data_IF_066286445968
#
_entry.id   IF_066286445968
#
_cell.length_a   1.000
_cell.length_b   1.000
_cell.length_c   1.000
_cell.angle_alpha   90.00
_cell.angle_beta   90.00
_cell.angle_gamma   90.00
#
_symmetry.space_group_name_H-M   'P 1'
#
loop_
_entity.id
_entity.type
_entity.pdbx_description
1 polymer ?
#
# COMPACT_ATOMS: atom_id res chain seq x y z
N UNK A 1 -43.63 18.08 8.16
CA UNK A 1 -42.55 17.02 9.16
C UNK A 1 -41.29 17.79 8.67
N UNK A 2 -40.31 18.33 8.90
CA UNK A 2 -39.27 19.43 8.83
C UNK A 2 -38.26 18.17 8.08
N UNK A 3 -37.68 18.34 7.29
CA UNK A 3 -35.99 17.84 6.88
C UNK A 3 -35.24 17.89 7.86
N UNK A 4 -34.85 17.36 8.56
CA UNK A 4 -33.81 17.38 9.66
C UNK A 4 -32.34 18.66 9.05
N UNK A 5 -32.03 19.61 9.22
CA UNK A 5 -30.78 20.54 8.48
C UNK A 5 -29.96 19.58 8.29
N UNK A 6 -29.12 18.74 7.17
CA UNK A 6 -27.85 18.45 6.97
C UNK A 6 -27.13 19.22 7.05
N UNK A 7 -26.32 20.41 6.62
CA UNK A 7 -25.50 21.04 6.23
C UNK A 7 -24.53 21.22 7.56
N UNK A 8 -24.90 20.90 8.94
CA UNK A 8 -23.78 21.07 10.02
C UNK A 8 -22.79 19.34 10.05
N UNK A 9 -24.38 18.42 9.08
CA UNK A 9 -23.27 17.05 8.63
C UNK A 9 -22.13 17.05 7.97
N UNK A 10 -22.78 17.94 6.93
CA UNK A 10 -21.98 17.93 5.26
C UNK A 10 -20.18 18.41 5.35
N UNK A 11 -20.08 19.74 6.28
CA UNK A 11 -19.01 20.34 7.03
C UNK A 11 -18.60 19.43 7.67
N UNK A 12 -19.06 18.83 8.34
CA UNK A 12 -18.12 17.74 9.68
C UNK A 12 -17.56 16.61 8.88
N UNK A 13 -18.15 16.24 8.18
CA UNK A 13 -18.09 15.40 6.42
C UNK A 13 -16.35 15.85 5.88
N UNK A 14 -16.93 16.77 5.23
CA UNK A 14 -15.84 17.29 4.26
C UNK A 14 -15.01 17.53 5.13
N UNK A 15 -14.49 18.08 6.19
CA UNK A 15 -13.10 18.23 7.06
C UNK A 15 -12.71 16.76 7.28
N UNK A 16 -13.43 15.64 7.77
CA UNK A 16 -12.65 14.50 8.18
C UNK A 16 -12.31 13.90 6.83
N UNK A 17 -13.19 13.73 5.78
CA UNK A 17 -12.51 13.51 4.76
C UNK A 17 -10.88 14.00 3.70
N UNK A 18 -10.89 15.39 4.16
CA UNK A 18 -9.74 15.94 4.14
C UNK A 18 -8.18 15.30 4.55
N UNK A 19 -9.04 15.28 5.90
CA UNK A 19 -8.51 14.83 7.38
C UNK A 19 -7.90 13.35 6.37
N UNK A 20 -8.38 12.25 6.70
CA UNK A 20 -8.58 11.22 5.70
C UNK A 20 -7.54 10.70 4.90
N UNK A 21 -7.60 12.13 3.69
CA UNK A 21 -6.40 12.19 2.65
C UNK A 21 -5.44 11.97 2.92
N UNK A 22 -4.93 13.05 3.26
CA UNK A 22 -3.74 13.73 3.89
C UNK A 22 -3.03 12.56 4.90
N UNK A 23 -3.81 11.82 5.90
CA UNK A 23 -3.49 10.33 6.09
C UNK A 23 -3.25 9.34 5.55
N UNK A 24 -3.72 9.36 4.69
CA UNK A 24 -4.20 8.10 3.59
C UNK A 24 -2.78 7.87 2.64
N UNK A 25 -2.66 9.46 2.22
CA UNK A 25 -1.27 9.94 1.20
C UNK A 25 -0.27 9.73 1.97
N UNK A 26 -0.07 10.05 3.50
CA UNK A 26 1.17 9.62 3.91
C UNK A 26 1.69 8.12 4.58
N UNK A 27 0.48 7.36 4.57
CA UNK A 27 0.49 6.21 5.23
C UNK A 27 0.51 4.88 4.15
N UNK A 28 -0.31 5.19 3.43
CA UNK A 28 -0.42 4.02 1.93
C UNK A 28 0.43 4.28 1.38
N UNK A 29 1.59 5.06 0.96
CA UNK A 29 2.94 4.57 0.65
C UNK A 29 3.94 3.77 1.09
N UNK A 30 3.76 3.37 2.59
CA UNK A 30 4.46 2.40 3.84
C UNK A 30 4.43 1.99 3.40
N UNK A 31 3.91 0.95 2.59
CA UNK A 31 3.57 -0.47 1.94
C UNK A 31 4.59 -0.72 0.99
N UNK A 32 4.33 0.02 0.17
CA UNK A 32 5.68 -0.01 -0.82
C UNK A 32 7.01 -0.25 -0.71
N UNK A 33 7.56 -0.83 -1.51
CA UNK A 33 8.88 -0.70 -1.14
C UNK A 33 9.32 -1.92 0.12
N UNK A 34 8.40 -1.97 1.21
CA UNK A 34 8.28 -1.66 2.36
C UNK A 34 9.47 -3.02 2.95
N UNK A 35 10.65 -3.29 2.35
CA UNK A 35 11.94 -4.03 2.93
C UNK A 35 12.05 -3.65 4.28
N UNK A 36 11.88 -3.04 4.98
CA UNK A 36 12.28 -2.47 6.17
C UNK A 36 11.82 -3.41 7.28
N UNK A 37 10.18 -3.80 6.94
CA UNK A 37 9.70 -4.78 7.56
C UNK A 37 10.23 -6.22 7.43
N UNK A 38 10.18 -7.01 8.70
CA UNK A 38 10.70 -8.24 8.59
C UNK A 38 10.01 -9.13 9.31
N UNK A 39 9.49 -10.29 9.14
CA UNK A 39 8.63 -10.99 9.65
C UNK A 39 9.02 -12.30 9.86
N UNK A 40 8.47 -13.33 11.04
CA UNK A 40 9.12 -14.19 11.70
C UNK A 40 8.29 -15.01 11.86
N UNK A 41 8.35 -15.94 10.89
CA UNK A 41 7.01 -17.05 10.65
C UNK A 41 7.54 -18.12 11.59
N UNK A 42 7.31 -18.23 12.93
CA UNK A 42 8.47 -19.37 13.67
C UNK A 42 7.77 -20.75 13.16
N UNK A 43 6.58 -20.95 13.19
CA UNK A 43 6.12 -21.82 13.39
C UNK A 43 6.28 -22.69 11.76
N UNK A 44 6.78 -21.84 11.11
CA UNK A 44 6.93 -22.42 9.92
C UNK A 44 9.05 -22.25 9.92
N UNK A 45 9.78 -21.70 10.48
CA UNK A 45 11.05 -21.54 10.37
C UNK A 45 11.78 -20.46 9.58
N UNK A 46 10.74 -19.70 9.12
CA UNK A 46 11.18 -18.80 7.92
C UNK A 46 11.11 -17.24 8.61
N UNK A 47 11.92 -16.37 7.87
CA UNK A 47 11.97 -15.21 8.16
C UNK A 47 11.82 -15.04 6.45
N UNK A 48 10.39 -13.72 6.36
CA UNK A 48 10.60 -13.22 5.44
C UNK A 48 10.52 -12.12 5.34
N UNK A 49 11.51 -11.22 4.27
CA UNK A 49 10.83 -9.94 3.97
C UNK A 49 10.77 -9.33 2.73
N UNK A 50 9.70 -8.20 2.62
CA UNK A 50 8.95 -7.57 1.27
C UNK A 50 10.01 -7.48 0.61
N UNK A 51 10.00 -7.38 -1.01
CA UNK A 51 11.42 -7.31 -1.82
C UNK A 51 11.05 -5.51 -2.09
N UNK A 52 12.20 -5.39 -3.02
CA UNK A 52 11.74 -3.78 -3.48
C UNK A 52 11.25 -3.64 -4.53
N UNK A 53 9.99 -3.20 -4.67
CA UNK A 53 8.54 -2.65 -5.46
C UNK A 53 7.49 -3.42 -5.37
N UNK A 54 7.78 -4.78 -3.82
CA UNK A 54 6.72 -5.42 -3.36
C UNK A 54 5.75 -4.46 -2.67
N UNK A 55 4.37 -4.79 -2.36
CA UNK A 55 3.99 -3.88 -1.44
C UNK A 55 2.79 -4.91 -0.96
N UNK A 56 3.25 -4.78 0.27
CA UNK A 56 2.52 -5.81 1.18
C UNK A 56 0.84 -5.48 1.53
N UNK A 57 0.32 -6.17 2.18
CA UNK A 57 -1.30 -6.14 2.41
C UNK A 57 -1.06 -4.81 3.85
N UNK A 58 -0.01 -5.52 4.72
CA UNK A 58 -0.22 -4.95 6.02
C UNK A 58 1.38 -4.77 6.79
N UNK A 59 1.65 -3.81 6.85
CA UNK A 59 2.93 -3.54 7.80
C UNK A 59 2.73 -3.29 9.07
N UNK A 60 1.66 -3.88 9.80
CA UNK A 60 1.59 -3.96 11.08
C UNK A 60 2.33 -5.80 11.23
N UNK A 61 2.85 -5.64 12.58
CA UNK A 61 3.55 -6.95 13.09
C UNK A 61 2.54 -7.39 14.15
N UNK A 62 1.77 -7.77 13.05
CA UNK A 62 0.52 -8.85 13.87
C UNK A 62 0.82 -10.31 13.43
N UNK A 63 0.90 -11.48 14.21
CA UNK A 63 1.13 -13.11 13.69
C UNK A 63 -0.03 -13.38 13.46
N UNK A 64 -1.17 -12.84 13.77
CA UNK A 64 -2.50 -13.46 13.52
C UNK A 64 -3.62 -12.38 13.41
N UNK A 65 -4.01 -12.16 11.82
CA UNK A 65 -3.88 -12.51 11.28
C UNK A 65 -1.95 -12.06 10.12
N UNK A 66 -1.52 -12.86 9.58
CA UNK A 66 -0.21 -12.74 9.07
C UNK A 66 -0.31 -11.76 7.77
N UNK A 67 -0.52 -10.87 7.33
CA UNK A 67 -0.77 -10.10 6.52
C UNK A 67 0.56 -9.40 5.55
N UNK A 68 1.67 -9.55 5.76
CA UNK A 68 2.85 -9.58 4.88
C UNK A 68 3.18 -10.26 3.99
N UNK A 69 2.40 -10.32 3.21
CA UNK A 69 2.36 -10.68 1.52
C UNK A 69 1.87 -9.38 0.48
N UNK A 70 2.18 -10.10 -0.70
CA UNK A 70 2.17 -9.29 -1.99
C UNK A 70 0.89 -9.90 -2.58
N UNK A 71 -0.02 -9.37 -2.79
CA UNK A 71 -1.32 -9.50 -3.99
C UNK A 71 -1.67 -8.78 -4.67
N UNK A 72 -1.95 -9.49 -6.00
CA UNK A 72 -1.81 -8.93 -7.59
C UNK A 72 -2.90 -7.83 -7.19
N UNK A 73 -4.03 -7.90 -6.44
CA UNK A 73 -5.42 -7.48 -6.20
C UNK A 73 -5.04 -6.12 -5.50
N UNK A 74 -4.87 -6.39 -4.30
CA UNK A 74 -4.27 -5.13 -3.17
C UNK A 74 -2.91 -4.19 -3.43
N UNK A 75 -2.47 -4.66 -4.78
CA UNK A 75 -1.13 -4.03 -5.35
C UNK A 75 -1.59 -3.20 -6.39
N UNK A 76 -2.34 -3.80 -7.11
CA UNK A 76 -3.34 -2.81 -7.81
C UNK A 76 -4.20 -1.70 -7.53
N UNK A 77 -4.90 -2.02 -6.87
CA UNK A 77 -5.54 -0.94 -5.95
C UNK A 77 -4.46 0.12 -5.21
N UNK A 78 -3.49 -0.20 -4.69
CA UNK A 78 -2.47 0.35 -3.78
C UNK A 78 -2.41 1.63 -5.33
N UNK A 79 -1.35 0.98 -6.29
CA UNK A 79 -0.85 1.78 -7.56
C UNK A 79 -1.59 2.58 -7.98
N UNK A 80 -3.32 2.69 -7.97
CA UNK A 80 -4.29 3.10 -8.86
C UNK A 80 -4.34 4.71 -8.24
N UNK A 81 -4.03 4.67 -6.21
CA UNK A 81 -3.95 5.27 -5.63
C UNK A 81 -2.84 6.38 -5.38
N UNK A 82 -1.63 5.17 -5.53
CA UNK A 82 -0.57 6.51 -5.98
C UNK A 82 -0.44 7.46 -7.09
N UNK A 83 -1.28 6.90 -7.82
CA UNK A 83 -1.46 7.55 -9.73
C UNK A 83 -2.02 8.61 -9.28
N UNK A 84 -3.40 8.87 -8.05
CA UNK A 84 -3.85 10.06 -7.33
C UNK A 84 -2.93 11.13 -7.53
N UNK A 85 -1.95 10.46 -6.14
CA UNK A 85 -0.86 11.52 -5.62
C UNK A 85 0.21 11.80 -6.53
N UNK A 86 0.18 11.46 -7.84
CA UNK A 86 1.56 11.89 -7.98
C UNK A 86 0.91 12.95 -9.26
N UNK A 87 -0.75 12.80 -9.56
CA UNK A 87 -1.38 13.74 -11.03
C UNK A 87 -1.55 14.89 -9.74
N UNK A 88 -1.91 15.20 -8.71
CA UNK A 88 -1.85 15.93 -7.83
C UNK A 88 -1.07 16.49 -7.37
N UNK A 89 0.13 16.53 -7.20
CA UNK A 89 1.44 16.70 -6.78
C UNK A 89 1.72 16.13 -5.30
N UNK A 90 0.87 15.57 -4.51
CA UNK A 90 0.94 15.00 -3.45
C UNK A 90 2.60 14.67 -2.99
N UNK A 91 2.89 13.75 -4.22
CA UNK A 91 3.86 12.84 -4.23
C UNK A 91 4.68 12.35 -5.13
N UNK A 92 4.85 13.53 -6.06
CA UNK A 92 5.15 13.14 -7.57
C UNK A 92 6.32 12.82 -7.72
N UNK A 93 7.84 13.19 -7.67
CA UNK A 93 9.15 12.83 -7.65
C UNK A 93 8.95 11.01 -6.62
N UNK A 94 8.55 11.38 -5.88
CA UNK A 94 8.61 9.97 -5.04
C UNK A 94 7.63 8.68 -4.93
N UNK A 95 6.69 9.14 -5.74
CA UNK A 95 5.75 8.27 -6.28
C UNK A 95 5.72 7.60 -7.36
N UNK A 96 6.47 8.54 -8.21
CA UNK A 96 7.43 7.56 -9.84
C UNK A 96 8.22 6.98 -9.56
N UNK A 97 9.00 7.17 -8.42
CA UNK A 97 10.25 6.57 -7.82
C UNK A 97 9.64 4.73 -7.36
N UNK A 98 8.55 4.78 -6.86
CA UNK A 98 7.94 3.75 -6.34
C UNK A 98 6.93 2.99 -7.09
N UNK A 99 6.57 4.00 -7.95
CA UNK A 99 5.79 3.40 -9.68
C UNK A 99 6.77 2.30 -10.27
N UNK A 100 7.97 3.27 -10.65
CA UNK A 100 9.23 2.81 -11.14
C UNK A 100 9.14 1.20 -10.96
N UNK A 101 9.51 1.06 -9.43
CA UNK A 101 10.13 -0.38 -8.90
C UNK A 101 8.99 -1.39 -8.78
N UNK A 102 7.60 -0.98 -8.38
CA UNK A 102 6.86 -1.78 -8.79
C UNK A 102 6.52 -2.21 -9.86
N UNK A 103 6.68 -1.70 -11.02
CA UNK A 103 6.71 -1.72 -12.19
C UNK A 103 7.97 -3.25 -12.78
N UNK A 104 8.72 -2.84 -12.05
CA UNK A 104 10.29 -3.66 -12.33
C UNK A 104 9.59 -5.22 -11.70
N UNK A 105 9.43 -4.51 -10.25
CA UNK A 105 8.91 -6.08 -9.25
C UNK A 105 8.29 -7.14 -10.12
N UNK A 106 6.85 -6.28 -11.00
CA UNK A 106 5.79 -6.98 -11.48
C UNK A 106 6.62 -7.61 -12.73
N UNK A 107 7.39 -7.49 -13.20
CA UNK A 107 7.61 -7.79 -14.66
C UNK A 107 8.77 -8.64 -14.28
N UNK A 108 9.51 -8.79 -12.54
CA UNK A 108 10.25 -10.04 -12.84
C UNK A 108 9.40 -10.80 -11.96
N UNK A 109 7.93 -11.10 -11.46
CA UNK A 109 7.00 -12.60 -11.24
C UNK A 109 6.97 -12.57 -12.48
N UNK A 110 6.19 -12.18 -13.72
CA UNK A 110 5.88 -12.87 -14.83
C UNK A 110 7.08 -13.44 -15.28
N UNK A 111 8.41 -13.46 -15.04
CA UNK A 111 9.53 -14.51 -15.19
C UNK A 111 9.71 -15.31 -14.35
N UNK A 112 9.21 -15.67 -13.31
CA UNK A 112 8.88 -16.69 -12.33
C UNK A 112 8.70 -17.94 -13.13
N UNK A 113 9.82 -18.93 -13.37
CA UNK A 113 9.39 -20.16 -14.00
C UNK A 113 9.42 -21.56 -13.00
N UNK A 114 9.78 -21.34 -11.74
CA UNK A 114 9.62 -22.37 -10.52
C UNK A 114 10.94 -22.66 -10.40
N UNK A 115 11.93 -22.71 -11.23
CA UNK A 115 13.11 -22.68 -10.78
C UNK A 115 14.08 -22.00 -9.63
N UNK A 116 14.16 -22.82 -8.80
CA UNK A 116 15.10 -22.04 -7.96
C UNK A 116 15.96 -21.11 -8.23
N UNK A 117 16.08 -19.79 -8.37
CA UNK A 117 17.30 -18.76 -8.11
C UNK A 117 18.55 -19.59 -7.89
N UNK A 118 19.58 -19.78 -8.49
CA UNK A 118 20.85 -20.48 -7.64
C UNK A 118 21.27 -19.18 -7.45
#
# INVERSE_FOLDING_TARGET
MNKPDLEPLSVGLNDWLTRQYGRCAELMPLAISATHVVRHRRNYGQTVRPARGSIVASTDGAENPDYCFHWLRDSSIVIDGLRYLIEDGTLRDEGLRLFGEFVEFSQGLSRLDGRATS
#
